data_IF_009208057562
#
_entry.id   IF_009208057562
#
_cell.length_a   1.000
_cell.length_b   1.000
_cell.length_c   1.000
_cell.angle_alpha   90.00
_cell.angle_beta   90.00
_cell.angle_gamma   90.00
#
_symmetry.space_group_name_H-M   'P 1'
#
loop_
_entity.id
_entity.type
_entity.pdbx_description
1 polymer ?
#
# COMPACT_ATOMS: atom_id res chain seq x y z
N UNK A 1 15.95 8.70 -5.48
CA UNK A 1 15.98 8.28 -6.65
C UNK A 1 14.60 7.49 -6.72
N UNK A 2 13.85 6.90 -8.02
CA UNK A 2 12.17 6.21 -8.14
C UNK A 2 12.77 4.97 -8.90
N UNK A 3 12.54 3.67 -7.92
CA UNK A 3 12.31 2.98 -8.55
C UNK A 3 11.28 1.89 -9.14
N UNK A 4 11.36 1.53 -10.12
CA UNK A 4 10.67 0.99 -11.19
C UNK A 4 10.40 -0.45 -11.02
N UNK A 5 8.82 -1.05 -10.54
CA UNK A 5 8.86 -2.50 -10.43
C UNK A 5 7.37 -2.83 -10.64
N UNK A 6 7.49 -3.93 -11.62
CA UNK A 6 5.95 -4.34 -11.52
C UNK A 6 5.02 -4.87 -10.72
N UNK A 7 3.88 -4.89 -10.56
CA UNK A 7 3.27 -5.20 -9.15
C UNK A 7 3.04 -6.39 -9.43
N UNK A 8 3.20 -7.61 -9.06
CA UNK A 8 3.10 -8.86 -8.93
C UNK A 8 3.26 -9.57 -7.65
N UNK A 9 2.63 -10.76 -6.89
CA UNK A 9 2.69 -11.07 -5.62
C UNK A 9 3.51 -11.63 -4.86
N UNK A 10 4.77 -11.39 -6.01
CA UNK A 10 6.66 -11.52 -5.98
C UNK A 10 7.23 -10.45 -5.44
N UNK A 11 6.88 -9.20 -6.51
CA UNK A 11 7.56 -7.84 -6.75
C UNK A 11 7.44 -6.90 -5.80
N UNK A 12 5.84 -6.94 -5.09
CA UNK A 12 5.54 -6.33 -4.07
C UNK A 12 6.40 -6.39 -2.97
N UNK A 13 7.10 -7.59 -2.62
CA UNK A 13 8.01 -8.06 -1.87
C UNK A 13 9.15 -6.77 -1.92
N UNK A 14 10.05 -6.75 -3.43
CA UNK A 14 11.26 -6.22 -3.27
C UNK A 14 10.80 -4.49 -3.59
N UNK A 15 9.42 -3.64 -3.58
CA UNK A 15 9.04 -3.28 -3.63
C UNK A 15 8.89 -2.56 -2.16
N UNK A 16 8.47 -3.12 -1.32
CA UNK A 16 7.89 -2.90 0.24
C UNK A 16 9.82 -2.92 0.70
N UNK A 17 10.43 -3.53 0.27
CA UNK A 17 11.83 -3.91 1.19
C UNK A 17 12.44 -2.26 0.77
N UNK A 18 12.22 -2.04 -0.20
CA UNK A 18 13.17 -0.38 -1.03
C UNK A 18 12.31 0.66 -0.65
N UNK A 19 10.90 0.63 -0.18
CA UNK A 19 10.08 1.72 0.85
C UNK A 19 10.78 1.66 2.04
N UNK A 20 11.16 0.47 2.71
CA UNK A 20 11.59 0.53 4.02
C UNK A 20 12.83 0.89 4.10
N UNK A 21 13.59 0.90 3.09
CA UNK A 21 14.70 1.96 3.01
C UNK A 21 14.90 3.37 2.50
N UNK A 22 14.09 3.73 2.84
CA UNK A 22 13.38 4.75 2.08
C UNK A 22 13.50 5.53 0.87
N UNK A 23 13.54 4.67 0.25
CA UNK A 23 13.45 4.37 -1.75
C UNK A 23 11.72 4.53 -2.01
N UNK A 24 11.44 5.77 -3.27
CA UNK A 24 10.40 5.83 -3.26
C UNK A 24 10.20 5.11 -4.72
N UNK A 25 9.31 4.45 -5.10
CA UNK A 25 9.05 3.55 -5.68
C UNK A 25 7.63 3.82 -7.17
N UNK A 26 8.31 3.37 -8.07
CA UNK A 26 7.10 3.45 -9.43
C UNK A 26 6.59 2.08 -9.47
N UNK A 27 5.48 1.66 -9.11
CA UNK A 27 5.14 0.37 -9.22
C UNK A 27 4.00 -0.01 -10.32
N UNK A 28 3.58 -0.83 -10.67
CA UNK A 28 2.67 -0.83 -11.96
C UNK A 28 2.22 -2.15 -11.58
N UNK A 29 0.71 -2.60 -11.53
CA UNK A 29 0.12 -3.78 -11.00
C UNK A 29 -1.06 -4.10 -11.77
N UNK A 30 -0.91 -4.72 -11.30
CA UNK A 30 -2.09 -5.78 -12.59
C UNK A 30 -3.47 -6.67 -11.39
N UNK A 31 -4.42 -6.47 -12.16
CA UNK A 31 -5.65 -7.12 -12.04
C UNK A 31 -6.61 -5.87 -11.62
N UNK A 32 -7.55 -6.34 -11.18
CA UNK A 32 -8.62 -5.10 -11.31
C UNK A 32 -9.42 -5.13 -9.52
N UNK A 33 -9.10 -5.15 -9.03
CA UNK A 33 -8.78 -5.07 -7.11
C UNK A 33 -9.26 -3.77 -7.05
N UNK A 34 -8.93 -2.82 -7.30
CA UNK A 34 -8.47 -0.94 -7.21
C UNK A 34 -9.60 -0.73 -8.26
N UNK A 35 -9.83 -1.06 -9.31
CA UNK A 35 -10.97 -0.35 -10.10
C UNK A 35 -12.12 0.19 -9.82
N UNK A 36 -12.82 1.82 -9.97
CA UNK A 36 -11.97 2.36 -11.22
C UNK A 36 -10.88 3.00 -10.49
N UNK A 37 -10.73 3.36 -9.76
CA UNK A 37 -9.36 4.01 -9.11
C UNK A 37 -7.85 3.71 -9.77
N UNK A 38 -7.60 2.20 -9.68
CA UNK A 38 -6.37 1.81 -10.32
C UNK A 38 -7.14 0.99 -11.27
N UNK A 39 -6.62 1.25 -12.52
CA UNK A 39 -6.85 0.13 -13.23
C UNK A 39 -5.59 -0.67 -13.74
N UNK A 40 -5.84 -2.29 -14.24
CA UNK A 40 -4.54 -3.23 -14.28
C UNK A 40 -3.67 -2.65 -15.05
N UNK A 41 -1.88 -2.38 -14.66
CA UNK A 41 -1.03 -1.98 -15.27
C UNK A 41 -0.82 -0.23 -15.39
N UNK A 42 -1.81 0.09 -14.58
CA UNK A 42 -1.76 1.26 -14.20
C UNK A 42 -0.95 2.09 -13.26
N UNK A 43 0.31 2.48 -13.87
CA UNK A 43 1.45 2.64 -12.65
C UNK A 43 1.56 4.01 -11.76
N UNK A 44 1.79 4.00 -10.52
CA UNK A 44 1.67 4.61 -9.60
C UNK A 44 2.91 5.10 -8.51
N UNK A 45 3.10 6.21 -8.01
CA UNK A 45 4.13 6.33 -7.51
C UNK A 45 4.06 6.29 -6.28
N UNK A 46 4.71 5.49 -5.83
CA UNK A 46 4.75 4.89 -4.25
C UNK A 46 6.21 5.66 -3.30
N UNK A 47 5.69 6.72 -2.07
CA UNK A 47 6.12 7.31 -0.98
C UNK A 47 6.63 6.05 0.05
N UNK A 48 7.94 6.26 0.76
CA UNK A 48 7.83 5.56 1.91
C UNK A 48 7.17 6.28 2.70
N UNK A 49 6.56 5.17 3.73
CA UNK A 49 6.15 5.53 5.06
C UNK A 49 6.57 5.48 6.30
N UNK A 50 6.38 6.78 6.90
CA UNK A 50 7.99 7.21 8.01
C UNK A 50 6.74 7.20 9.45
N UNK A 51 7.51 7.82 10.63
CA UNK A 51 6.81 8.14 11.68
C UNK A 51 6.00 9.41 11.34
N UNK A 52 6.55 10.42 10.34
CA UNK A 52 5.56 11.63 10.28
C UNK A 52 4.56 11.54 9.20
N UNK A 53 4.40 10.36 8.34
CA UNK A 53 3.89 9.80 7.51
C UNK A 53 2.33 10.00 8.10
N UNK A 54 1.13 10.84 7.71
CA UNK A 54 -0.49 10.94 7.67
C UNK A 54 -0.81 10.06 7.37
N UNK A 55 -1.78 8.73 7.78
CA UNK A 55 -1.99 7.96 7.07
C UNK A 55 -4.03 8.02 7.52
N UNK A 56 -4.28 8.07 6.45
CA UNK A 56 -5.96 8.48 6.14
C UNK A 56 -6.43 7.09 5.30
N UNK A 57 -8.20 7.11 5.62
CA UNK A 57 -8.85 6.81 5.20
C UNK A 57 -8.79 6.94 3.70
N UNK A 58 -9.14 6.17 2.82
CA UNK A 58 -9.25 6.16 1.32
C UNK A 58 -7.51 6.45 0.97
N UNK A 59 -6.64 6.42 1.79
CA UNK A 59 -5.04 5.83 1.19
C UNK A 59 -4.88 4.55 0.53
N UNK A 60 -4.28 4.90 -0.79
CA UNK A 60 -3.37 3.61 -1.13
C UNK A 60 -2.55 3.57 -0.40
N UNK A 61 -2.23 2.03 0.15
CA UNK A 61 -0.81 1.87 0.65
C UNK A 61 -0.58 0.11 0.24
N UNK A 62 0.94 0.29 0.07
CA UNK A 62 1.28 -0.85 -0.16
C UNK A 62 1.76 -1.58 1.53
N UNK A 63 1.15 -2.66 1.47
CA UNK A 63 0.96 -3.62 2.54
C UNK A 63 1.21 -4.61 2.84
N UNK A 64 1.60 -5.39 3.82
CA UNK A 64 1.28 -6.93 4.07
C UNK A 64 0.29 -7.02 5.59
N UNK A 65 -0.53 -8.43 4.80
CA UNK A 65 -1.60 -8.83 5.11
C UNK A 65 -1.61 -10.03 5.40
N UNK A 66 -1.65 -10.70 6.67
CA UNK A 66 -1.27 -12.10 6.71
C UNK A 66 -0.50 -12.70 6.07
N UNK A 67 0.96 -12.01 5.74
CA UNK A 67 2.34 -12.82 5.10
C UNK A 67 1.39 -12.35 3.43
N UNK A 68 1.05 -11.66 3.34
CA UNK A 68 0.65 -11.61 1.51
C UNK A 68 0.90 -10.10 1.46
N UNK A 69 1.18 -9.19 0.00
CA UNK A 69 1.40 -7.99 -0.27
C UNK A 69 0.45 -7.94 -1.25
N UNK A 70 0.05 -6.30 -0.67
CA UNK A 70 -1.22 -5.75 -1.15
C UNK A 70 -0.93 -4.21 -2.00
N UNK A 71 -1.31 -4.21 -2.78
CA UNK A 71 -1.79 -2.40 -3.28
C UNK A 71 -2.84 -2.10 -2.92
N UNK A 72 -3.68 -1.33 -1.64
CA UNK A 72 -5.36 -1.66 -1.57
C UNK A 72 -5.44 0.10 -0.51
N UNK A 73 -6.61 -0.30 -0.39
CA UNK A 73 -7.23 0.69 0.32
C UNK A 73 -6.90 0.66 2.15
N UNK A 74 -6.83 1.80 2.69
CA UNK A 74 -7.30 2.10 4.29
C UNK A 74 -8.66 1.86 4.23
N UNK A 75 -9.71 0.89 4.59
CA UNK A 75 -11.35 1.83 5.05
C UNK A 75 -11.11 1.87 5.72
N UNK A 76 -10.72 1.73 7.50
CA UNK A 76 -10.81 2.22 8.49
C UNK A 76 -9.68 2.42 9.45
N UNK A 77 -9.65 3.46 10.05
CA UNK A 77 -8.83 3.39 11.45
C UNK A 77 -9.16 2.93 12.56
N UNK A 78 -8.73 2.43 13.76
CA UNK A 78 -8.88 2.55 14.98
C UNK A 78 -7.68 2.78 15.78
N UNK A 79 -8.03 3.89 17.25
CA UNK A 79 -6.50 3.41 18.45
C UNK A 79 -6.62 2.43 18.59
N UNK A 80 -5.50 2.38 19.24
CA UNK A 80 -5.18 0.97 19.41
C UNK A 80 -4.42 1.59 20.94
N UNK A 81 -3.34 0.56 22.12
CA UNK A 81 -2.58 0.82 23.40
C UNK A 81 -1.13 1.63 22.23
N UNK A 82 -1.02 0.73 21.15
CA UNK A 82 0.61 1.24 21.04
C UNK A 82 0.23 2.08 19.46
N UNK A 83 -0.73 2.46 19.31
CA UNK A 83 -0.90 3.60 18.33
C UNK A 83 -2.47 3.93 17.46
N UNK A 84 -2.44 2.51 16.58
CA UNK A 84 -3.37 3.09 15.37
C UNK A 84 -3.64 1.55 15.08
N UNK A 85 -4.68 0.93 14.22
CA UNK A 85 -5.01 -0.52 13.89
C UNK A 85 -5.62 0.36 12.59
N UNK A 86 -5.41 -0.41 11.21
CA UNK A 86 -5.73 -0.07 10.04
C UNK A 86 -6.12 -1.06 9.29
N UNK A 87 -7.67 -1.13 8.64
CA UNK A 87 -8.12 -2.22 7.96
C UNK A 87 -7.94 -1.92 6.85
N UNK A 88 -7.83 -3.03 5.48
CA UNK A 88 -6.93 -2.80 4.25
C UNK A 88 -7.61 -3.76 3.71
N UNK A 89 -8.56 -3.50 2.65
CA UNK A 89 -9.24 -3.81 1.84
C UNK A 89 -8.86 -3.55 0.15
N UNK A 90 -9.90 -4.15 -0.52
CA UNK A 90 -9.86 -3.69 -2.17
C UNK A 90 -10.82 -2.66 -2.26
N UNK A 91 -11.17 -1.96 -3.57
CA UNK A 91 -11.85 -1.26 -3.60
C UNK A 91 -13.38 -1.61 -3.76
N UNK A 92 -13.83 -2.98 -3.78
CA UNK A 92 -14.70 -3.73 -4.13
C UNK A 92 -15.70 -4.45 -3.10
N UNK A 93 -15.09 -3.72 -1.94
CA UNK A 93 -15.81 -4.41 -0.58
C UNK A 93 -14.92 -5.53 0.44
N UNK A 94 -14.15 -6.08 -0.60
CA UNK A 94 -13.40 -6.98 0.23
C UNK A 94 -11.90 -6.85 1.55
N UNK A 95 -12.67 -6.96 2.32
CA UNK A 95 -11.53 -6.74 3.19
C UNK A 95 -10.12 -7.38 3.76
N UNK A 96 -8.96 -7.34 3.62
CA UNK A 96 -7.95 -8.57 4.13
C UNK A 96 -7.60 -8.93 5.99
N UNK A 97 -8.01 -7.53 6.18
CA UNK A 97 -7.52 -7.49 7.45
C UNK A 97 -6.61 -6.31 7.96
N UNK A 98 -7.49 -6.31 9.89
CA UNK A 98 -6.01 -5.33 10.39
C UNK A 98 -4.87 -5.49 10.52
N UNK A 99 -4.19 -4.31 10.03
CA UNK A 99 -2.96 -4.33 10.01
C UNK A 99 -2.15 -3.29 10.86
N UNK A 100 -1.05 -3.12 11.93
CA UNK A 100 -0.24 -2.34 12.43
C UNK A 100 0.38 -1.51 11.64
N UNK A 101 0.98 0.29 11.64
CA UNK A 101 1.75 1.00 11.08
C UNK A 101 2.84 0.10 10.37
N UNK A 102 3.46 -0.73 11.09
CA UNK A 102 5.17 -1.11 10.74
C UNK A 102 4.87 -2.30 9.45
N UNK A 103 3.17 -2.41 9.30
CA UNK A 103 2.90 -3.73 7.77
C UNK A 103 2.72 -2.74 7.07
N UNK A 104 2.62 -1.35 6.72
CA UNK A 104 2.32 -0.09 5.98
C UNK A 104 3.35 0.10 5.41
N UNK A 105 3.81 0.37 3.86
CA UNK A 105 5.73 0.26 3.40
C UNK A 105 5.41 1.35 2.88
N UNK A 106 4.31 1.66 1.62
CA UNK A 106 4.48 2.74 1.09
C UNK A 106 3.10 3.51 1.24
N UNK A 107 3.02 4.55 0.75
CA UNK A 107 1.78 5.55 0.55
C UNK A 107 1.76 6.11 -1.26
N UNK A 108 0.76 6.13 -1.67
CA UNK A 108 0.35 6.17 -2.70
C UNK A 108 0.29 7.61 -3.20
N UNK A 109 1.23 8.36 -3.64
CA UNK A 109 0.78 10.05 -4.02
C UNK A 109 0.25 10.36 -5.14
N UNK A 110 0.72 9.63 -6.14
CA UNK A 110 0.59 10.12 -7.55
C UNK A 110 0.07 8.77 -8.56
N UNK A 111 -0.81 8.96 -9.31
CA UNK A 111 -1.60 7.78 -10.05
C UNK A 111 -0.86 8.56 -11.93
N UNK A 112 -0.09 8.04 -12.57
CA UNK A 112 0.28 8.45 -13.47
C UNK A 112 -0.68 8.13 -14.59
#
# INVERSE_FOLDING_TARGET
>A
MIMEYTYSGFENRASAEHLQQGETCKITGIGNSMTPILKSKQPVICEPVTEETELNKKDIVLCKVKGHYYLHLIHSIKPTKTGSSYLIGNNHGHMNGWVSRSQIFGIVREIL
#
